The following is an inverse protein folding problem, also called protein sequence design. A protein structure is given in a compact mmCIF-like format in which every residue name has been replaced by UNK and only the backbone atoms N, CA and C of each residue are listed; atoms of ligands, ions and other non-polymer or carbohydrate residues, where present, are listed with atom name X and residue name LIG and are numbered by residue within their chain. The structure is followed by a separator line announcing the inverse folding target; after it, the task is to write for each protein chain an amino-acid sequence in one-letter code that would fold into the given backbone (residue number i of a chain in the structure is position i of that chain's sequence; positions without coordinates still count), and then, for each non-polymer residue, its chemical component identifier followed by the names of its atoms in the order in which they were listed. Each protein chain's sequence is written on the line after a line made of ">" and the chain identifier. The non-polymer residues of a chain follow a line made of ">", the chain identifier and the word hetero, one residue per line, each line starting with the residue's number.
data_IF_824527664343
#
_entry.id   IF_824527664343
#
_cell.length_a   1.000
_cell.length_b   1.000
_cell.length_c   1.000
_cell.angle_alpha   90.00
_cell.angle_beta   90.00
_cell.angle_gamma   90.00
#
_symmetry.space_group_name_H-M   'P 1'
#
loop_
_entity.id
_entity.type
_entity.pdbx_description
1 polymer ?
#
# COMPACT_ATOMS: atom_id res chain seq x y z
N UNK A 1 43.80 -24.55 53.46
CA UNK A 1 43.62 -23.59 52.08
C UNK A 1 44.06 -24.30 51.16
N UNK A 2 45.43 -23.72 50.87
CA UNK A 2 45.94 -24.05 49.85
C UNK A 2 46.12 -25.40 49.63
N UNK A 3 46.71 -26.29 50.39
CA UNK A 3 46.62 -27.62 49.69
C UNK A 3 45.34 -28.45 49.08
N UNK A 4 44.05 -27.95 49.99
CA UNK A 4 42.61 -28.09 49.47
C UNK A 4 42.54 -27.72 48.15
N UNK A 5 43.39 -26.50 47.79
CA UNK A 5 43.31 -26.08 46.24
C UNK A 5 43.90 -26.92 45.33
N UNK A 6 45.00 -27.47 45.88
CA UNK A 6 46.37 -27.61 44.95
C UNK A 6 45.57 -29.35 44.83
N UNK A 7 44.87 -30.44 45.69
CA UNK A 7 44.71 -30.99 45.12
C UNK A 7 43.45 -31.58 43.94
N UNK A 8 42.30 -30.20 44.60
CA UNK A 8 41.51 -30.00 43.13
C UNK A 8 41.79 -29.79 41.88
N UNK A 9 42.94 -29.21 41.77
CA UNK A 9 43.77 -28.76 40.37
C UNK A 9 44.55 -29.79 40.01
N UNK A 10 44.73 -30.85 40.61
CA UNK A 10 45.43 -31.88 40.03
C UNK A 10 44.78 -33.39 39.11
N UNK A 11 43.14 -33.25 39.76
CA UNK A 11 42.36 -34.04 39.18
C UNK A 11 42.14 -33.79 37.77
N UNK A 12 42.39 -34.64 36.47
CA UNK A 12 41.78 -35.00 35.14
C UNK A 12 40.67 -34.44 34.59
N UNK A 13 39.69 -34.62 35.96
CA UNK A 13 38.28 -33.93 35.63
C UNK A 13 38.18 -32.90 35.90
N UNK A 14 38.55 -32.36 36.82
CA UNK A 14 38.25 -31.02 37.59
C UNK A 14 39.17 -30.14 36.28
N UNK A 15 40.22 -30.42 35.73
CA UNK A 15 41.14 -29.75 34.75
C UNK A 15 39.93 -29.46 33.60
N UNK A 16 39.61 -30.72 32.78
CA UNK A 16 38.47 -30.62 32.14
C UNK A 16 37.26 -30.06 32.20
N UNK A 17 36.88 -30.29 33.41
CA UNK A 17 35.61 -28.68 33.41
C UNK A 17 36.26 -27.16 33.58
N UNK A 18 37.52 -26.89 34.15
CA UNK A 18 38.07 -25.73 34.07
C UNK A 18 38.09 -25.27 32.61
N UNK A 19 38.36 -26.01 31.58
CA UNK A 19 38.58 -26.02 30.15
C UNK A 19 37.64 -25.51 30.11
N UNK A 20 36.59 -26.54 29.48
CA UNK A 20 35.03 -26.10 29.61
C UNK A 20 34.44 -24.95 29.79
N UNK A 21 34.85 -24.45 31.06
CA UNK A 21 34.06 -23.16 31.52
C UNK A 21 35.07 -22.19 30.93
N UNK A 22 36.28 -22.59 30.69
CA UNK A 22 36.83 -21.45 29.95
C UNK A 22 36.50 -21.22 28.74
N UNK A 23 36.66 -22.19 27.96
CA UNK A 23 35.58 -22.15 26.67
C UNK A 23 34.50 -21.49 26.63
N UNK A 24 33.77 -21.80 27.35
CA UNK A 24 32.28 -21.41 27.38
C UNK A 24 32.04 -19.48 27.76
N UNK A 25 32.84 -19.37 28.79
CA UNK A 25 33.63 -17.85 29.16
C UNK A 25 33.93 -16.53 27.67
N UNK A 26 35.04 -17.50 27.60
CA UNK A 26 35.65 -16.74 25.99
C UNK A 26 34.82 -17.27 24.70
N UNK A 27 33.51 -18.27 24.47
CA UNK A 27 32.67 -17.93 23.60
C UNK A 27 31.63 -16.63 23.45
N UNK A 28 31.10 -16.82 24.99
CA UNK A 28 30.30 -15.41 25.13
C UNK A 28 30.87 -14.04 25.35
N UNK A 29 32.01 -14.03 25.85
CA UNK A 29 33.10 -12.57 25.59
C UNK A 29 33.08 -12.15 24.09
N UNK A 30 33.55 -13.16 23.32
CA UNK A 30 33.92 -13.31 21.87
C UNK A 30 32.18 -12.58 21.39
N UNK A 31 31.43 -13.69 21.46
CA UNK A 31 29.99 -13.49 20.43
C UNK A 31 28.84 -12.53 21.08
N UNK A 32 29.17 -11.94 22.40
CA UNK A 32 28.23 -11.22 23.34
C UNK A 32 26.93 -12.35 23.58
N UNK A 33 26.34 -11.65 24.31
CA UNK A 33 24.66 -12.00 24.75
C UNK A 33 23.53 -11.22 24.01
N UNK A 34 22.57 -11.52 23.38
CA UNK A 34 21.69 -11.20 22.69
C UNK A 34 20.34 -11.51 23.51
N UNK A 35 20.45 -9.73 24.02
CA UNK A 35 19.53 -9.39 25.04
C UNK A 35 17.91 -9.06 24.38
N UNK A 36 16.98 -9.11 24.56
CA UNK A 36 15.43 -8.91 24.39
C UNK A 36 15.40 -7.61 24.23
N UNK A 37 14.42 -7.32 24.16
CA UNK A 37 13.72 -5.70 24.32
C UNK A 37 13.80 -5.20 25.71
N UNK A 38 13.33 -6.08 26.78
CA UNK A 38 13.45 -5.79 28.00
C UNK A 38 15.02 -5.51 28.75
N UNK A 39 16.10 -6.05 28.15
CA UNK A 39 17.03 -5.75 28.70
C UNK A 39 17.84 -4.10 27.51
N UNK A 40 17.62 -4.88 26.40
CA UNK A 40 18.12 -3.55 25.24
C UNK A 40 17.63 -2.51 25.25
N UNK A 41 16.48 -2.34 25.28
CA UNK A 41 15.32 -0.88 25.16
C UNK A 41 14.85 -1.94 23.58
N UNK A 42 13.15 -1.51 23.34
CA UNK A 42 12.90 -1.46 22.42
C UNK A 42 11.39 -1.06 22.29
N UNK A 43 10.81 -0.78 21.03
CA UNK A 43 9.30 -0.87 21.32
C UNK A 43 8.47 -2.63 20.95
N UNK A 44 7.80 -2.54 21.40
CA UNK A 44 6.33 -3.82 21.00
C UNK A 44 5.21 -3.13 20.10
N UNK A 45 5.50 -3.47 18.84
CA UNK A 45 3.89 -2.29 18.14
C UNK A 45 2.70 -4.22 18.59
N UNK A 46 2.16 -4.02 19.37
CA UNK A 46 0.32 -4.89 18.59
C UNK A 46 -0.49 -4.86 17.44
N UNK A 47 -0.60 -5.76 16.67
CA UNK A 47 -0.87 -5.97 15.69
C UNK A 47 -1.89 -6.54 15.79
N UNK A 48 -3.57 -6.35 15.41
CA UNK A 48 -4.62 -7.11 15.36
C UNK A 48 -5.20 -7.08 13.75
N UNK A 49 -5.43 -8.70 13.38
CA UNK A 49 -6.13 -8.75 12.07
C UNK A 49 -7.28 -8.27 11.88
N UNK A 50 -8.08 -7.31 10.66
CA UNK A 50 -9.71 -7.03 10.94
C UNK A 50 -10.60 -8.73 11.05
N UNK A 51 -9.96 -10.11 10.45
CA UNK A 51 -10.52 -11.29 10.66
C UNK A 51 -9.46 -12.11 11.37
N UNK A 52 -10.49 -12.91 12.00
CA UNK A 52 -9.30 -14.60 12.30
C UNK A 52 -9.04 -15.13 11.00
N UNK A 53 -7.86 -15.69 11.14
CA UNK A 53 -7.08 -16.70 10.09
C UNK A 53 -6.56 -17.86 11.08
N UNK A 54 -6.82 -19.01 9.71
CA UNK A 54 -5.82 -20.43 10.93
C UNK A 54 -4.15 -19.92 10.58
N UNK A 55 -3.62 -21.12 11.24
CA UNK A 55 -2.59 -21.56 11.51
C UNK A 55 -1.51 -20.83 9.81
N UNK A 56 -2.08 -21.62 8.93
CA UNK A 56 -0.85 -21.39 7.58
C UNK A 56 -1.11 -19.92 7.27
N UNK A 57 -2.13 -19.40 6.97
CA UNK A 57 -2.58 -17.64 6.68
C UNK A 57 -1.89 -16.94 8.04
N UNK A 58 -1.65 -17.43 9.10
CA UNK A 58 -0.73 -17.15 9.86
C UNK A 58 0.42 -16.70 9.79
N UNK A 59 1.11 -18.03 9.32
CA UNK A 59 2.09 -17.76 9.06
C UNK A 59 2.57 -16.93 8.21
N UNK A 60 1.68 -17.57 6.67
CA UNK A 60 2.25 -16.42 5.81
C UNK A 60 2.29 -14.97 5.92
N UNK A 61 1.46 -14.59 6.38
CA UNK A 61 1.06 -12.80 7.20
C UNK A 61 2.31 -12.66 8.09
N UNK A 62 3.24 -13.30 8.64
CA UNK A 62 4.22 -13.40 9.45
C UNK A 62 5.54 -13.56 8.62
N UNK A 63 5.66 -14.25 7.84
CA UNK A 63 6.45 -14.06 6.81
C UNK A 63 6.48 -13.10 6.43
N UNK A 64 5.41 -12.48 5.11
CA UNK A 64 5.39 -11.23 4.70
C UNK A 64 6.24 -9.96 5.53
N UNK A 65 5.60 -9.97 6.44
CA UNK A 65 6.03 -9.29 7.62
C UNK A 65 7.44 -9.15 7.74
N UNK A 66 7.88 -9.98 7.66
CA UNK A 66 9.57 -10.54 8.15
C UNK A 66 10.28 -9.67 6.78
N UNK A 67 9.92 -10.35 5.62
CA UNK A 67 10.44 -10.21 4.20
C UNK A 67 10.26 -8.53 4.53
N UNK A 68 9.06 -8.20 4.54
CA UNK A 68 9.06 -6.42 4.62
C UNK A 68 9.89 -5.91 5.37
N UNK A 69 10.08 -5.85 6.97
CA UNK A 69 11.04 -5.43 7.69
C UNK A 69 12.18 -5.36 7.34
N UNK A 70 12.37 -7.04 6.92
CA UNK A 70 13.74 -7.09 6.60
C UNK A 70 14.20 -6.03 5.18
N UNK A 71 13.99 -5.87 4.18
CA UNK A 71 13.96 -5.24 3.15
C UNK A 71 14.71 -3.88 3.46
N UNK A 72 13.87 -2.98 4.22
CA UNK A 72 14.08 -1.89 4.90
C UNK A 72 15.46 -1.42 5.82
N UNK A 73 16.21 -2.67 5.83
CA UNK A 73 17.41 -2.51 6.69
C UNK A 73 17.37 -2.68 7.99
N UNK A 74 15.89 -2.69 9.01
CA UNK A 74 15.30 -2.79 10.11
C UNK A 74 16.29 -4.37 10.48
N UNK A 75 17.54 -4.33 10.80
CA UNK A 75 18.33 -5.67 10.96
C UNK A 75 17.96 -6.24 12.34
N UNK A 76 16.82 -5.83 13.07
CA UNK A 76 16.50 -6.17 14.38
C UNK A 76 14.89 -6.46 14.76
N UNK A 77 14.47 -7.02 13.81
CA UNK A 77 12.57 -6.56 14.04
C UNK A 77 12.53 -8.34 14.50
N UNK A 78 11.41 -8.67 15.36
CA UNK A 78 11.06 -9.95 15.34
C UNK A 78 9.56 -9.35 15.08
N UNK A 79 8.77 -10.67 14.61
CA UNK A 79 7.38 -10.49 14.09
C UNK A 79 7.25 -12.60 15.13
N UNK A 80 5.83 -12.53 15.87
CA UNK A 80 5.37 -13.32 16.56
C UNK A 80 3.79 -13.37 16.22
N UNK A 81 3.48 -14.39 16.10
CA UNK A 81 1.69 -14.71 16.77
C UNK A 81 1.11 -14.50 17.75
N UNK A 82 0.39 -14.59 17.96
CA UNK A 82 -0.60 -14.44 19.60
C UNK A 82 -1.88 -15.14 19.30
N UNK A 83 -2.11 -16.39 18.77
CA UNK A 83 -3.39 -16.60 18.60
C UNK A 83 -3.55 -16.61 17.12
N UNK A 84 -5.02 -16.35 16.40
CA UNK A 84 -5.47 -16.58 15.74
C UNK A 84 -5.46 -15.25 14.83
N UNK A 85 -5.60 -14.17 15.51
CA UNK A 85 -6.10 -12.77 15.31
C UNK A 85 -4.98 -11.69 15.94
N UNK A 86 -4.34 -12.34 16.85
CA UNK A 86 -2.98 -11.19 17.10
C UNK A 86 -1.98 -11.30 17.09
N UNK A 87 -0.79 -10.37 16.46
CA UNK A 87 0.69 -10.96 16.40
C UNK A 87 1.04 -9.50 16.87
N UNK A 88 2.68 -9.03 17.51
CA UNK A 88 3.18 -8.06 17.37
C UNK A 88 4.69 -7.97 16.55
N UNK A 89 5.09 -6.39 16.68
CA UNK A 89 6.58 -6.54 15.74
C UNK A 89 7.22 -5.85 17.17
N UNK A 90 8.12 -6.70 17.49
CA UNK A 90 9.09 -6.05 18.22
C UNK A 90 10.49 -5.62 17.20
N UNK A 91 10.89 -4.20 18.01
CA UNK A 91 11.65 -3.27 17.12
C UNK A 91 12.41 -3.06 18.69
N UNK A 92 13.86 -3.52 18.12
CA UNK A 92 15.24 -3.33 19.07
C UNK A 92 15.19 -1.85 19.30
N UNK A 93 15.75 -1.15 20.03
CA UNK A 93 16.49 0.70 20.16
C UNK A 93 14.96 1.22 20.17
N UNK A 94 15.40 2.73 20.42
CA UNK A 94 14.36 3.83 20.79
C UNK A 94 14.32 4.81 19.34
N UNK A 95 14.85 5.01 18.16
CA UNK A 95 15.21 5.63 17.10
C UNK A 95 13.67 5.67 16.75
N UNK A 96 13.45 6.88 16.97
CA UNK A 96 11.78 7.16 16.41
C UNK A 96 11.30 7.31 15.10
N UNK A 97 12.35 7.15 13.88
CA UNK A 97 12.37 7.30 13.16
C UNK A 97 12.10 6.16 12.09
N UNK A 98 13.12 4.98 12.60
CA UNK A 98 13.13 3.84 12.50
C UNK A 98 11.64 2.86 13.07
N UNK A 99 10.71 3.56 14.37
CA UNK A 99 9.65 3.12 14.32
C UNK A 99 8.55 3.08 14.17
N UNK A 100 8.50 4.58 13.07
CA UNK A 100 7.75 5.64 12.12
C UNK A 100 7.31 4.50 10.81
N UNK A 101 8.74 4.49 10.47
CA UNK A 101 8.92 3.62 8.99
C UNK A 101 8.41 2.17 9.45
N UNK A 102 8.37 1.56 10.82
CA UNK A 102 8.22 0.01 10.73
C UNK A 102 6.36 0.08 10.56
N UNK A 103 5.89 1.64 11.43
CA UNK A 103 4.38 1.22 11.44
C UNK A 103 3.87 1.67 10.55
N UNK A 104 4.46 2.23 9.08
CA UNK A 104 3.92 2.92 8.53
C UNK A 104 4.35 1.35 6.94
N UNK A 105 5.60 0.43 6.89
CA UNK A 105 5.33 -0.84 6.44
C UNK A 105 4.61 -1.27 6.91
N UNK A 106 4.24 -1.55 8.26
CA UNK A 106 3.18 -2.89 8.90
C UNK A 106 1.57 -2.07 8.00
N UNK A 107 1.48 -1.62 8.44
CA UNK A 107 -0.47 -0.53 8.13
C UNK A 107 -0.55 -0.93 6.32
N UNK A 108 0.34 -1.12 5.59
CA UNK A 108 0.21 -0.90 4.20
C UNK A 108 0.10 -2.33 4.07
N UNK A 109 -0.83 -2.97 3.22
CA UNK A 109 -1.29 -4.44 2.78
C UNK A 109 -0.80 -4.32 1.22
N UNK A 110 0.07 -3.25 0.45
CA UNK A 110 1.08 -3.30 -0.64
C UNK A 110 0.64 -4.70 -1.56
N UNK A 111 -0.99 -3.93 -1.95
CA UNK A 111 -1.65 -4.53 -2.86
C UNK A 111 -1.08 -3.90 -4.34
N UNK A 112 -0.49 -4.66 -4.89
CA UNK A 112 -0.44 -3.82 -6.29
C UNK A 112 -1.63 -4.28 -7.56
N UNK A 113 -2.23 -3.20 -8.46
CA UNK A 113 -3.37 -3.70 -9.64
C UNK A 113 -2.78 -2.41 -10.80
N UNK A 114 -2.55 -3.03 -11.78
CA UNK A 114 -2.85 -2.42 -13.09
C UNK A 114 -3.90 -2.49 -13.90
N UNK A 115 -4.73 -1.57 -14.46
CA UNK A 115 -6.22 -1.41 -14.97
C UNK A 115 -6.05 -0.27 -16.07
N UNK A 116 -6.57 -0.72 -16.64
CA UNK A 116 -6.65 -0.58 -18.13
C UNK A 116 -7.98 -0.54 -18.72
N UNK A 117 -8.80 0.61 -19.13
CA UNK A 117 -10.54 0.68 -19.36
C UNK A 117 -11.64 0.17 -18.31
N UNK A 118 -11.07 0.74 -17.04
CA UNK A 118 -11.87 -0.26 -15.93
C UNK A 118 -11.80 -1.97 -15.42
N UNK A 119 -10.69 -2.26 -16.72
CA UNK A 119 -10.43 -3.32 -16.47
C UNK A 119 -8.97 -3.95 -15.86
N UNK A 120 -8.92 -4.98 -14.95
CA UNK A 120 -7.36 -5.37 -14.29
C UNK A 120 -6.73 -6.58 -15.16
N UNK A 121 -6.01 -5.51 -15.52
CA UNK A 121 -5.00 -5.87 -16.51
C UNK A 121 -3.85 -6.79 -16.03
N UNK A 122 -3.57 -6.43 -14.58
CA UNK A 122 -2.14 -7.08 -14.09
C UNK A 122 -2.82 -7.06 -12.40
N UNK A 123 -2.23 -8.50 -11.79
CA UNK A 123 -2.58 -8.35 -10.50
C UNK A 123 -0.92 -8.29 -9.62
N UNK A 124 -0.96 -8.27 -8.45
CA UNK A 124 0.68 -8.45 -7.98
C UNK A 124 1.02 -9.81 -7.23
N UNK A 125 -0.08 -10.51 -7.36
CA UNK A 125 0.33 -12.11 -7.43
C UNK A 125 0.67 -12.44 -9.51
N UNK A 126 0.18 -12.09 -10.02
CA UNK A 126 0.77 -12.47 -11.20
C UNK A 126 2.81 -11.63 -11.52
N UNK A 127 2.99 -11.05 -10.61
CA UNK A 127 4.48 -10.67 -10.84
C UNK A 127 5.56 -11.29 -10.40
N UNK A 128 6.68 -12.00 -11.69
CA UNK A 128 7.66 -11.96 -10.78
C UNK A 128 8.56 -11.71 -9.74
N UNK A 129 8.08 -12.33 -8.53
CA UNK A 129 8.65 -11.22 -7.27
C UNK A 129 10.39 -10.84 -7.09
N UNK A 130 11.53 -11.71 -8.05
CA UNK A 130 12.58 -11.79 -8.48
C UNK A 130 12.55 -10.12 -9.31
N UNK A 131 12.20 -10.43 -9.95
CA UNK A 131 12.23 -9.49 -11.13
C UNK A 131 12.13 -7.46 -10.38
N UNK A 132 11.52 -7.52 -9.20
CA UNK A 132 11.03 -6.31 -8.89
C UNK A 132 12.48 -5.53 -8.46
N UNK A 133 12.79 -4.23 -9.35
CA UNK A 133 13.83 -3.60 -8.86
C UNK A 133 13.72 -2.34 -8.97
N UNK A 134 14.21 -1.26 -8.06
CA UNK A 134 14.14 0.45 -8.77
C UNK A 134 15.42 0.33 -9.30
N UNK A 135 14.98 0.83 -10.53
CA UNK A 135 16.37 1.26 -11.83
C UNK A 135 17.23 2.01 -10.92
N UNK A 136 18.27 1.61 -11.18
CA UNK A 136 19.55 2.78 -10.91
C UNK A 136 19.60 3.86 -11.25
N UNK A 137 19.48 5.17 -10.64
CA UNK A 137 18.98 6.47 -11.24
C UNK A 137 19.93 7.40 -12.34
N UNK A 138 21.12 6.25 -12.46
CA UNK A 138 22.15 6.57 -13.94
C UNK A 138 20.94 5.74 -15.13
N UNK A 139 20.12 5.42 -15.22
CA UNK A 139 19.42 4.60 -16.02
C UNK A 139 17.84 5.09 -16.08
N UNK A 140 17.78 5.49 -15.52
CA UNK A 140 16.41 5.97 -15.01
C UNK A 140 15.73 7.04 -16.24
N UNK A 141 14.81 6.63 -17.08
CA UNK A 141 14.61 7.12 -18.50
C UNK A 141 13.33 8.48 -18.12
N UNK A 142 13.67 9.29 -19.09
CA UNK A 142 13.01 10.59 -18.87
C UNK A 142 13.28 11.50 -17.84
N UNK A 143 11.86 12.04 -17.12
CA UNK A 143 12.24 13.27 -16.59
C UNK A 143 11.88 12.57 -15.41
N UNK A 144 11.84 11.31 -14.85
CA UNK A 144 11.41 10.62 -13.59
C UNK A 144 12.50 10.60 -12.40
N UNK A 145 12.47 11.10 -11.55
CA UNK A 145 13.12 10.94 -9.79
C UNK A 145 13.66 9.37 -9.69
N UNK A 146 12.64 8.73 -10.29
CA UNK A 146 12.58 7.22 -9.75
C UNK A 146 11.64 6.49 -10.60
N UNK A 147 11.95 4.76 -11.30
CA UNK A 147 11.72 4.27 -11.73
C UNK A 147 11.74 2.12 -11.31
N UNK A 148 10.68 2.34 -11.49
CA UNK A 148 10.42 0.36 -10.57
C UNK A 148 10.52 -0.62 -11.81
N UNK A 149 11.19 -1.33 -11.90
CA UNK A 149 11.04 -2.84 -13.06
C UNK A 149 10.92 -3.27 -12.11
N UNK A 150 9.49 -4.05 -13.24
CA UNK A 150 9.39 -5.71 -12.59
C UNK A 150 8.70 -6.30 -14.17
N UNK A 151 8.24 -7.67 -14.06
CA UNK A 151 7.98 -8.44 -15.25
C UNK A 151 7.09 -9.25 -14.55
N UNK A 152 6.12 -9.19 -15.72
CA UNK A 152 4.73 -10.39 -15.78
C UNK A 152 5.14 -11.99 -15.69
N UNK A 153 4.42 -13.08 -14.95
CA UNK A 153 4.43 -13.92 -15.28
C UNK A 153 3.95 -14.61 -16.22
N UNK A 154 4.53 -16.19 -17.62
CA UNK A 154 4.17 -16.10 -18.76
C UNK A 154 2.50 -16.35 -18.97
N UNK A 155 1.95 -16.77 -17.75
CA UNK A 155 0.80 -17.47 -17.67
C UNK A 155 -0.21 -16.18 -17.80
N UNK A 156 0.38 -14.46 -17.23
CA UNK A 156 -0.09 -13.35 -16.99
C UNK A 156 0.10 -13.28 -18.10
N UNK A 157 0.71 -13.06 -19.43
CA UNK A 157 0.88 -12.24 -20.38
C UNK A 157 -0.40 -12.53 -21.66
N UNK A 158 -0.75 -14.06 -22.17
CA UNK A 158 -2.20 -13.38 -22.79
C UNK A 158 -3.35 -12.43 -22.07
N UNK A 159 -3.43 -12.38 -20.87
CA UNK A 159 -4.59 -11.76 -19.63
C UNK A 159 -4.31 -10.39 -20.27
N UNK A 160 -2.75 -9.86 -19.92
CA UNK A 160 -2.73 -8.66 -19.91
C UNK A 160 -2.49 -8.10 -21.40
N UNK A 161 -1.89 -8.69 -22.56
CA UNK A 161 -1.94 -8.10 -23.92
C UNK A 161 -3.69 -8.51 -24.56
N UNK A 162 -4.81 -9.09 -23.97
CA UNK A 162 -5.76 -8.77 -24.55
C UNK A 162 -6.48 -7.58 -23.27
N UNK A 163 -6.23 -7.56 -22.57
CA UNK A 163 -6.74 -6.71 -22.14
C UNK A 163 -5.99 -4.90 -22.55
N UNK A 164 -4.94 -5.14 -23.31
CA UNK A 164 -4.87 -3.69 -23.89
C UNK A 164 -4.90 -3.71 -25.25
N UNK A 165 -5.57 -4.93 -25.48
CA UNK A 165 -5.56 -4.77 -27.45
C UNK A 165 -6.57 -3.70 -27.91
N UNK A 166 -6.07 -3.51 -28.88
CA UNK A 166 -6.60 -2.35 -29.47
C UNK A 166 -6.80 -0.57 -28.70
N UNK A 167 -6.15 -0.56 -27.49
CA UNK A 167 -6.03 0.58 -26.35
C UNK A 167 -4.74 1.39 -26.73
N UNK A 168 -4.16 1.55 -28.11
CA UNK A 168 -3.20 2.41 -28.48
C UNK A 168 -3.24 3.73 -27.39
N UNK A 169 -2.27 4.76 -27.12
CA UNK A 169 -2.84 5.57 -26.50
C UNK A 169 -3.20 5.32 -25.50
N UNK A 170 -3.94 4.34 -24.96
CA UNK A 170 -4.76 4.68 -23.43
C UNK A 170 -3.61 4.41 -22.51
N UNK A 171 -4.14 5.38 -21.69
CA UNK A 171 -3.41 4.75 -19.74
C UNK A 171 -3.69 3.46 -19.42
N UNK A 172 -2.53 3.10 -18.72
CA UNK A 172 -2.52 1.85 -17.71
C UNK A 172 -2.54 3.00 -16.40
N UNK A 173 -3.08 2.58 -15.47
CA UNK A 173 -3.66 2.86 -14.30
C UNK A 173 -2.67 1.91 -13.24
N UNK A 174 -1.29 2.54 -12.17
CA UNK A 174 -0.78 1.78 -11.80
C UNK A 174 -1.44 1.80 -10.11
N UNK A 175 -1.80 0.97 -9.03
CA UNK A 175 -2.13 1.18 -7.76
C UNK A 175 -1.26 0.28 -6.86
N UNK A 176 -1.07 0.94 -5.60
CA UNK A 176 -0.83 0.28 -4.67
C UNK A 176 -1.53 0.61 -3.82
N UNK A 177 -2.33 -0.41 -3.04
CA UNK A 177 -3.25 0.15 -1.77
C UNK A 177 -4.42 0.83 -2.37
N UNK A 178 -5.00 0.34 -3.57
CA UNK A 178 -6.22 1.19 -4.41
C UNK A 178 -7.07 1.30 -3.32
N UNK A 179 -7.57 2.58 -2.65
CA UNK A 179 -8.71 2.78 -1.60
C UNK A 179 -10.42 1.57 -2.87
N UNK A 180 -10.70 1.45 -1.70
CA UNK A 180 -12.40 0.94 -1.85
C UNK A 180 -13.28 1.21 -1.23
N UNK A 181 -14.38 0.80 -1.43
CA UNK A 181 -16.01 1.14 -0.86
C UNK A 181 -15.59 2.87 -0.52
N UNK A 182 -14.83 3.80 -1.29
CA UNK A 182 -14.48 5.36 -0.70
C UNK A 182 -14.82 6.18 -1.21
N UNK A 183 -14.87 7.17 -1.62
CA UNK A 183 -15.49 8.34 -2.29
C UNK A 183 -14.25 9.68 -2.02
N UNK A 184 -14.21 9.87 -3.31
CA UNK A 184 -12.80 10.70 -3.41
C UNK A 184 -13.75 12.01 -3.37
N UNK A 185 -13.65 12.88 -2.45
CA UNK A 185 -13.84 14.56 -3.01
C UNK A 185 -12.89 15.28 -2.95
N UNK A 186 -12.85 16.20 -4.03
CA UNK A 186 -12.05 17.39 -4.73
C UNK A 186 -12.74 18.21 -4.75
N UNK A 187 -11.99 19.81 -4.44
CA UNK A 187 -12.70 21.02 -5.31
C UNK A 187 -12.17 20.75 -6.72
N UNK A 188 -12.73 21.72 -7.67
CA UNK A 188 -12.95 21.92 -9.03
C UNK A 188 -11.20 22.53 -9.40
N UNK A 189 -10.99 23.39 -8.17
CA UNK A 189 -9.09 24.10 -8.48
C UNK A 189 -8.55 22.87 -8.35
N UNK A 190 -8.78 22.14 -7.22
CA UNK A 190 -7.37 20.85 -6.96
C UNK A 190 -7.83 20.07 -8.05
N UNK A 191 -8.91 19.97 -8.71
CA UNK A 191 -8.83 19.13 -10.26
C UNK A 191 -8.32 19.74 -11.25
N UNK A 192 -8.31 20.79 -11.81
CA UNK A 192 -7.64 21.27 -12.87
C UNK A 192 -6.22 21.90 -12.55
N UNK A 193 -5.75 21.90 -11.52
CA UNK A 193 -4.07 21.74 -10.92
C UNK A 193 -3.56 20.58 -11.22
N UNK A 194 -4.45 19.43 -10.93
CA UNK A 194 -3.79 18.17 -10.98
C UNK A 194 -3.70 18.05 -12.30
N UNK A 195 -4.63 18.52 -13.21
CA UNK A 195 -5.55 18.06 -14.87
C UNK A 195 -4.24 19.08 -15.26
N UNK A 196 -3.00 20.06 -15.80
CA UNK A 196 -2.08 20.43 -16.44
C UNK A 196 -2.50 20.94 -17.41
N UNK A 197 -3.32 21.63 -16.79
CA UNK A 197 -3.95 22.30 -18.18
C UNK A 197 -5.53 22.55 -18.89
N UNK A 198 -5.80 20.73 -18.93
CA UNK A 198 -7.11 20.47 -19.21
C UNK A 198 -8.34 21.22 -19.13
N UNK A 199 -8.95 21.07 -20.49
CA UNK A 199 -10.65 21.54 -19.77
C UNK A 199 -11.14 20.87 -18.70
N UNK A 200 -12.12 21.30 -17.98
CA UNK A 200 -13.04 20.83 -17.14
C UNK A 200 -13.53 19.55 -17.71
N UNK A 201 -14.08 19.61 -18.38
CA UNK A 201 -14.42 17.83 -19.41
C UNK A 201 -13.58 17.20 -19.11
N UNK A 202 -12.20 17.24 -19.67
CA UNK A 202 -11.25 16.50 -20.24
C UNK A 202 -10.69 16.25 -18.76
N UNK A 203 -10.50 16.76 -17.60
CA UNK A 203 -9.90 16.51 -16.87
C UNK A 203 -11.27 15.47 -15.55
N UNK A 204 -12.26 15.35 -15.51
CA UNK A 204 -13.75 15.07 -15.43
C UNK A 204 -13.43 13.39 -16.39
N UNK A 205 -13.30 13.20 -17.02
CA UNK A 205 -13.47 11.97 -18.15
C UNK A 205 -11.90 11.36 -17.73
N UNK A 206 -10.98 12.18 -17.74
CA UNK A 206 -9.41 11.52 -17.10
C UNK A 206 -9.67 10.64 -15.82
N UNK A 207 -10.27 11.60 -14.47
CA UNK A 207 -10.66 11.11 -13.47
C UNK A 207 -11.52 10.17 -13.42
N UNK A 208 -12.50 10.17 -13.76
CA UNK A 208 -13.81 8.82 -14.19
C UNK A 208 -12.88 7.75 -14.92
N UNK A 209 -12.51 7.44 -16.12
CA UNK A 209 -11.09 6.77 -16.31
C UNK A 209 -10.04 5.99 -15.21
N UNK A 210 -9.90 6.70 -14.64
CA UNK A 210 -8.59 6.64 -13.38
C UNK A 210 -9.30 6.05 -12.46
N UNK A 211 -10.76 5.88 -12.00
CA UNK A 211 -11.54 5.91 -10.85
C UNK A 211 -12.35 4.24 -10.90
N UNK A 212 -12.42 4.14 -12.54
CA UNK A 212 -13.16 2.95 -12.81
C UNK A 212 -12.85 1.13 -13.00
N UNK A 213 -13.63 0.67 -12.31
CA UNK A 213 -13.34 -0.69 -12.19
C UNK A 213 -14.26 -1.68 -12.73
N UNK A 214 -14.62 -1.97 -13.46
CA UNK A 214 -15.62 -2.47 -14.18
C UNK A 214 -15.80 -4.14 -13.96
N UNK A 215 -14.58 -4.60 -13.35
CA UNK A 215 -14.73 -6.17 -13.38
C UNK A 215 -15.23 -6.16 -11.92
N UNK A 216 -15.10 -4.84 -10.84
CA UNK A 216 -15.36 -5.03 -9.54
C UNK A 216 -16.55 -3.67 -9.36
N UNK A 217 -17.86 -3.33 -9.87
CA UNK A 217 -18.19 -2.41 -9.99
C UNK A 217 -18.90 -1.88 -8.49
N UNK A 218 -18.59 -2.41 -7.41
CA UNK A 218 -18.89 -2.17 -6.31
C UNK A 218 -17.53 -1.75 -5.86
N UNK A 219 -16.34 -1.86 -6.13
CA UNK A 219 -15.15 -1.29 -5.80
C UNK A 219 -14.80 0.45 -6.99
N UNK A 220 -16.02 0.63 -7.42
CA UNK A 220 -15.64 1.92 -8.50
C UNK A 220 -15.61 2.96 -7.45
N UNK A 221 -14.32 3.86 -7.77
CA UNK A 221 -14.39 5.15 -7.18
C UNK A 221 -15.32 6.10 -7.32
N UNK A 222 -16.34 6.56 -6.38
CA UNK A 222 -16.79 7.51 -6.78
C UNK A 222 -16.23 8.99 -6.46
N UNK A 223 -16.28 10.38 -7.49
CA UNK A 223 -15.92 11.12 -7.55
C UNK A 223 -17.33 12.40 -7.33
N UNK A 224 -16.69 13.24 -6.51
CA UNK A 224 -17.52 14.65 -6.11
C UNK A 224 -17.16 15.43 -5.44
N UNK A 225 -17.25 16.34 -6.96
CA UNK A 225 -16.61 18.26 -6.28
C UNK A 225 -17.54 18.81 -5.22
N UNK A 226 -16.57 18.85 -4.73
CA UNK A 226 -16.95 20.05 -3.29
C UNK A 226 -17.88 20.89 -3.50
N UNK A 227 -17.67 21.66 -4.87
CA UNK A 227 -18.19 23.01 -4.74
C UNK A 227 -19.77 22.29 -5.14
N UNK A 228 -20.03 21.23 -5.98
CA UNK A 228 -21.37 20.74 -5.96
C UNK A 228 -21.81 20.36 -5.11
N UNK A 229 -20.99 19.68 -4.21
CA UNK A 229 -22.09 19.20 -2.83
C UNK A 229 -22.31 20.49 -1.99
N UNK A 230 -21.52 21.59 -1.71
CA UNK A 230 -22.33 22.74 -1.10
C UNK A 230 -23.46 22.96 -1.90
N UNK A 231 -23.21 23.19 -2.73
CA UNK A 231 -24.42 23.70 -3.71
C UNK A 231 -25.96 23.36 -3.58
N UNK A 232 -25.52 21.89 -3.75
CA UNK A 232 -26.81 20.63 -3.21
C UNK A 232 -27.32 20.71 -1.97
N UNK A 233 -26.81 20.49 -0.76
CA UNK A 233 -26.86 20.97 0.46
C UNK A 233 -27.65 22.13 0.46
N UNK A 234 -26.97 22.89 0.03
CA UNK A 234 -28.58 24.03 0.16
C UNK A 234 -29.25 24.40 -0.60
N UNK A 235 -29.42 23.37 -1.74
CA UNK A 235 -30.53 23.33 -2.65
C UNK A 235 -31.51 21.96 -2.07
N UNK A 236 -31.31 21.45 -1.38
CA UNK A 236 -32.03 20.12 -0.51
C UNK A 236 -32.05 18.54 -1.78
N UNK A 237 -30.87 18.80 -2.23
CA UNK A 237 -31.06 17.67 -3.54
C UNK A 237 -30.43 16.60 -3.42
N UNK A 238 -30.58 15.17 -3.98
CA UNK A 238 -30.14 14.32 -4.00
C UNK A 238 -28.54 14.37 -4.91
N UNK A 239 -27.93 13.62 -4.79
CA UNK A 239 -26.85 13.40 -5.00
C UNK A 239 -26.49 12.66 -6.78
N UNK A 240 -26.41 13.70 -7.23
CA UNK A 240 -26.05 12.56 -8.65
C UNK A 240 -24.34 11.91 -8.95
N UNK A 241 -24.18 10.34 -8.34
CA UNK A 241 -22.78 10.27 -8.38
C UNK A 241 -22.49 9.83 -9.91
N UNK A 242 -21.40 10.25 -10.13
CA UNK A 242 -20.27 9.92 -11.28
C UNK A 242 -20.30 8.41 -11.45
N UNK A 243 -21.10 7.76 -11.72
CA UNK A 243 -21.14 6.70 -12.20
C UNK A 243 -21.13 6.33 -13.88
N UNK A 244 -21.04 4.86 -14.30
CA UNK A 244 -20.68 4.69 -15.62
C UNK A 244 -22.25 4.85 -16.26
N UNK A 245 -22.21 5.79 -17.01
CA UNK A 245 -23.57 6.06 -17.60
C UNK A 245 -23.89 7.60 -17.17
N UNK A 246 -23.00 8.25 -16.52
CA UNK A 246 -23.82 9.73 -15.97
C UNK A 246 -22.93 10.77 -16.88
N UNK A 247 -23.99 10.90 -17.91
CA UNK A 247 -23.53 12.21 -18.72
C UNK A 247 -23.80 13.37 -17.59
N UNK A 248 -22.72 14.35 -17.94
CA UNK A 248 -22.87 15.59 -17.44
C UNK A 248 -24.02 16.30 -18.04
N UNK A 249 -25.38 16.71 -17.47
CA UNK A 249 -25.99 17.48 -18.14
C UNK A 249 -25.00 19.13 -18.03
N UNK A 250 -24.92 19.32 -18.81
CA UNK A 250 -24.47 20.98 -18.81
C UNK A 250 -25.67 21.81 -18.78
N UNK A 251 -25.09 22.75 -17.48
CA UNK A 251 -26.46 23.55 -17.06
C UNK A 251 -26.83 24.50 -18.53
N UNK A 252 -28.32 23.78 -19.58
CA UNK A 252 -28.10 24.71 -20.61
C UNK A 252 -29.01 26.18 -20.57
N UNK A 253 -28.78 27.15 -21.21
CA UNK A 253 -28.81 28.52 -20.55
C UNK A 253 -30.17 28.85 -21.01
N UNK A 254 -30.56 29.43 -19.60
CA UNK A 254 -31.98 30.02 -19.80
C UNK A 254 -31.66 31.38 -20.74
N UNK A 255 -32.27 31.03 -21.94
CA UNK A 255 -32.68 31.46 -23.19
C UNK A 255 -34.01 31.69 -23.14
N UNK A 256 -34.30 32.83 -22.37
CA UNK A 256 -35.98 33.56 -22.41
C UNK A 256 -36.42 33.50 -24.10
N UNK A 257 -37.47 33.11 -24.05
CA UNK A 257 -37.92 33.14 -25.66
C UNK A 257 -39.18 34.49 -25.30
N UNK A 258 -39.54 35.10 -26.25
CA UNK A 258 -40.20 36.48 -26.13
C UNK A 258 -41.62 36.06 -26.92
N UNK A 259 -42.41 36.40 -25.75
CA UNK A 259 -44.07 36.23 -25.70
C UNK A 259 -44.26 36.87 -27.61
N UNK A 260 -44.41 36.04 -28.43
CA UNK A 260 -45.24 37.08 -29.87
C UNK A 260 -46.75 37.01 -28.87
N UNK A 261 -47.31 37.56 -29.25
CA UNK A 261 -49.02 38.11 -28.57
C UNK A 261 -50.33 37.87 -30.04
N UNK A 262 -50.40 37.26 -30.81
CA UNK A 262 -51.27 36.87 -31.50
C UNK A 262 -52.41 37.38 -30.94
N UNK A 263 -53.16 38.40 -31.71
CA UNK A 263 -54.49 39.02 -31.55
C UNK A 263 -54.96 39.15 -33.05
N UNK A 264 -55.87 37.98 -32.81
CA UNK A 264 -57.18 38.03 -34.19
C UNK A 264 -57.97 38.93 -33.76
N UNK A 265 -58.82 39.65 -34.53
CA UNK A 265 -60.03 40.58 -34.72
C UNK A 265 -61.38 39.40 -34.52
N UNK A 266 -62.53 39.48 -33.58
CA UNK A 266 -63.40 39.30 -33.65
C UNK A 266 -64.55 40.50 -33.85
N UNK A 267 -65.56 40.01 -35.09
CA UNK A 267 -66.42 40.96 -35.18
C UNK A 267 -67.91 40.79 -34.16
#
# INVERSE_FOLDING_TARGET
>A
MFETLKSIFSDRRMQVLLVIVLVSILHIYLSGVKFGIDFAGGTRIPIVLERSVNNAEMDMVVNVLKERLSKFGLKEVKVKSLGDRDLYVEVSGSDTESIAEVERLIATQGVFQAVVDGKVAISGDELIKKSIYTVPFDRVSGNADYEVAFTITPEAGPKFANAVLGKADYPLYMYLDRPSKSMIVLTREEMLTYAGGASPEQALEAIDNATRLDDYPEQHLKVVLADDFANMLAANATIPVSGPGSRVQSPESSVSRPETQDSRPQS
#
